data_IF_185220159574
#
_entry.id   IF_185220159574
#
_cell.length_a   1.000
_cell.length_b   1.000
_cell.length_c   1.000
_cell.angle_alpha   90.00
_cell.angle_beta   90.00
_cell.angle_gamma   90.00
#
_symmetry.space_group_name_H-M   'P 1'
#
loop_
_entity.id
_entity.type
_entity.pdbx_description
1 polymer ?
#
# COMPACT_ATOMS: atom_id res chain seq x y z
N UNK A 1 -20.28 -17.47 13.41
CA UNK A 1 -18.74 -18.20 12.57
C UNK A 1 -17.76 -18.99 13.17
N UNK A 2 -17.82 -20.14 12.82
CA UNK A 2 -16.62 -20.38 13.41
C UNK A 2 -16.20 -21.71 12.14
N UNK A 3 -17.24 -22.28 11.16
CA UNK A 3 -16.40 -23.43 10.08
C UNK A 3 -16.24 -23.34 9.19
N UNK A 4 -16.15 -21.84 8.98
CA UNK A 4 -14.89 -22.14 7.61
C UNK A 4 -13.64 -22.10 7.90
N UNK A 5 -12.89 -22.23 8.85
CA UNK A 5 -11.10 -22.56 9.20
C UNK A 5 -11.10 -23.88 9.13
N UNK A 6 -11.96 -24.58 8.79
CA UNK A 6 -11.73 -26.05 9.17
C UNK A 6 -11.45 -26.33 7.55
N UNK A 7 -11.20 -25.89 6.65
CA UNK A 7 -10.76 -26.63 5.28
C UNK A 7 -9.02 -26.20 5.45
N UNK A 8 -8.40 -27.63 5.02
CA UNK A 8 -7.01 -27.24 5.16
C UNK A 8 -6.43 -26.10 3.58
N UNK A 9 -7.60 -25.97 2.38
CA UNK A 9 -6.88 -25.42 1.51
C UNK A 9 -7.05 -23.84 2.43
N UNK A 10 -8.34 -23.33 3.30
CA UNK A 10 -7.95 -21.90 3.63
C UNK A 10 -7.25 -21.55 4.96
N UNK A 11 -6.86 -22.93 5.17
CA UNK A 11 -5.69 -22.63 6.35
C UNK A 11 -4.50 -22.54 5.50
N UNK A 12 -3.76 -23.29 4.41
CA UNK A 12 -2.89 -22.96 3.64
C UNK A 12 -3.04 -21.16 2.98
N UNK A 13 -3.89 -21.19 3.04
CA UNK A 13 -3.95 -19.63 2.32
C UNK A 13 -3.86 -18.25 3.59
N UNK A 14 -4.37 -19.18 4.28
CA UNK A 14 -4.24 -17.78 5.58
C UNK A 14 -2.97 -17.85 5.98
N UNK A 15 -2.09 -19.05 6.01
CA UNK A 15 -0.44 -18.85 6.64
C UNK A 15 0.00 -18.49 5.22
N UNK A 16 0.10 -18.25 4.19
CA UNK A 16 0.64 -17.54 3.02
C UNK A 16 0.02 -15.81 3.20
N UNK A 17 -0.80 -15.91 3.46
CA UNK A 17 -1.70 -14.57 3.65
C UNK A 17 -0.37 -13.59 5.02
N UNK A 18 -1.28 -14.57 6.25
CA UNK A 18 -0.28 -14.22 7.07
C UNK A 18 1.49 -13.86 6.80
N UNK A 19 2.23 -15.02 6.00
CA UNK A 19 3.56 -14.92 5.80
C UNK A 19 3.97 -13.83 4.78
N UNK A 20 3.04 -13.38 4.11
CA UNK A 20 3.16 -12.10 3.06
C UNK A 20 3.09 -10.77 3.86
N UNK A 21 2.16 -11.04 4.40
CA UNK A 21 1.81 -9.78 5.44
C UNK A 21 2.63 -9.24 6.30
N UNK A 22 3.35 -10.53 7.57
CA UNK A 22 3.74 -10.12 8.62
C UNK A 22 5.27 -9.63 8.24
N UNK A 23 6.13 -11.08 7.67
CA UNK A 23 6.93 -11.30 6.49
C UNK A 23 7.56 -9.92 6.36
N UNK A 24 6.67 -9.05 5.35
CA UNK A 24 6.97 -8.11 4.61
C UNK A 24 6.67 -6.77 6.03
N UNK A 25 6.09 -6.82 6.64
CA UNK A 25 6.49 -5.73 7.52
C UNK A 25 7.45 -5.95 8.05
N UNK A 26 8.15 -6.98 8.58
CA UNK A 26 9.55 -7.59 9.39
C UNK A 26 10.15 -7.00 8.12
N UNK A 27 10.40 -7.71 7.36
CA UNK A 27 11.59 -7.33 6.35
C UNK A 27 11.72 -5.68 5.91
N UNK A 28 10.99 -5.15 5.85
CA UNK A 28 11.09 -3.59 5.69
C UNK A 28 10.93 -2.89 7.51
N UNK A 29 10.69 -2.98 8.02
CA UNK A 29 10.69 -2.66 9.43
C UNK A 29 12.01 -1.84 9.77
N UNK A 30 12.97 -1.82 9.46
CA UNK A 30 14.24 -1.33 9.78
C UNK A 30 14.09 0.20 9.11
N UNK A 31 13.43 0.22 8.07
CA UNK A 31 13.06 1.78 7.40
C UNK A 31 12.51 2.66 8.44
N UNK A 32 12.18 1.93 9.11
CA UNK A 32 10.95 3.16 10.54
C UNK A 32 12.20 4.09 10.74
N UNK A 33 13.25 3.70 11.18
CA UNK A 33 14.48 4.23 11.54
C UNK A 33 15.00 5.23 10.29
N UNK A 34 14.87 5.72 9.53
CA UNK A 34 15.21 6.26 8.47
C UNK A 34 14.74 7.66 8.44
N UNK A 35 15.25 8.59 8.35
CA UNK A 35 14.97 10.09 8.13
C UNK A 35 14.23 10.46 6.87
N UNK A 36 13.57 11.49 6.77
CA UNK A 36 13.53 12.41 5.21
C UNK A 36 14.87 12.27 4.47
N UNK A 37 14.59 12.12 3.14
CA UNK A 37 15.27 12.10 2.40
C UNK A 37 15.45 13.51 1.93
N UNK A 38 16.57 14.38 1.36
CA UNK A 38 16.37 15.35 0.62
C UNK A 38 16.09 15.81 -0.46
N UNK A 39 15.51 14.62 -1.14
CA UNK A 39 14.63 14.42 -2.65
C UNK A 39 13.54 14.54 -2.41
N UNK A 40 12.66 15.22 -3.05
CA UNK A 40 10.91 15.62 -2.99
C UNK A 40 10.65 15.53 -1.80
N UNK A 41 10.77 15.04 -0.01
CA UNK A 41 10.26 14.71 0.74
C UNK A 41 10.06 16.18 1.33
N UNK A 42 10.94 17.10 1.11
CA UNK A 42 11.07 18.76 1.57
C UNK A 42 9.28 19.17 0.74
N UNK A 43 9.24 18.78 -0.54
CA UNK A 43 8.24 19.41 -1.41
C UNK A 43 6.80 18.69 -1.00
N UNK A 44 7.17 17.39 -0.69
CA UNK A 44 5.86 16.15 -0.70
C UNK A 44 5.33 16.36 1.13
N UNK A 45 6.19 16.76 1.94
CA UNK A 45 5.60 16.36 3.63
C UNK A 45 6.45 17.54 4.11
N UNK A 46 7.77 17.66 4.13
CA UNK A 46 7.93 18.46 5.45
C UNK A 46 8.18 19.91 5.11
N UNK A 47 8.16 20.79 4.07
CA UNK A 47 7.92 22.01 3.76
C UNK A 47 6.62 22.14 3.14
N UNK A 48 5.88 21.18 2.74
CA UNK A 48 4.56 21.52 1.98
C UNK A 48 3.34 21.87 3.25
N UNK A 49 2.81 23.61 2.96
CA UNK A 49 2.02 24.13 4.06
C UNK A 49 1.23 23.50 4.27
N UNK A 50 0.21 22.70 2.95
CA UNK A 50 -1.07 21.83 3.34
C UNK A 50 -1.01 20.90 3.23
N UNK A 51 -0.14 19.91 3.12
CA UNK A 51 0.31 18.76 4.36
C UNK A 51 0.53 18.75 5.71
N UNK A 52 1.03 19.98 5.57
CA UNK A 52 1.43 20.00 7.52
C UNK A 52 -0.04 20.86 7.90
N UNK A 53 -0.83 21.32 7.67
CA UNK A 53 -2.29 22.10 8.18
C UNK A 53 -3.14 20.40 8.50
N UNK A 54 -2.99 19.13 8.15
CA UNK A 54 -3.55 17.70 7.92
C UNK A 54 -4.56 17.68 7.40
N UNK A 55 -5.62 17.14 7.72
CA UNK A 55 -6.94 17.03 7.01
C UNK A 55 -7.68 18.01 7.77
N UNK A 56 -7.85 19.24 6.68
CA UNK A 56 -8.63 19.79 6.93
C UNK A 56 -9.57 20.35 5.94
N UNK A 57 -10.62 20.94 5.73
CA UNK A 57 -10.97 21.42 4.06
C UNK A 57 -10.28 22.19 3.40
N UNK A 58 -9.48 22.93 4.01
CA UNK A 58 -8.79 23.70 3.24
C UNK A 58 -7.87 22.90 2.42
N UNK A 59 -7.13 22.55 3.02
CA UNK A 59 -5.92 21.02 2.65
C UNK A 59 -6.61 20.08 1.85
N UNK A 60 -7.59 19.64 2.24
CA UNK A 60 -8.58 18.39 1.08
C UNK A 60 -8.71 19.28 -0.26
N UNK A 61 -9.41 20.42 -0.37
CA UNK A 61 -9.63 20.90 -1.33
C UNK A 61 -9.10 21.41 -2.31
N UNK A 62 -7.44 21.87 -1.74
CA UNK A 62 -6.42 21.68 -2.36
C UNK A 62 -5.78 20.76 -3.15
N UNK A 63 -6.12 19.84 -2.72
CA UNK A 63 -5.03 18.40 -3.08
C UNK A 63 -6.37 18.05 -4.46
N UNK A 64 -7.56 18.54 -4.58
CA UNK A 64 -8.24 17.82 -5.99
C UNK A 64 -8.26 19.00 -6.50
N UNK A 65 -7.94 20.28 -6.50
CA UNK A 65 -7.44 21.33 -7.67
C UNK A 65 -6.50 22.02 -8.16
N UNK A 66 -5.45 21.48 -7.46
CA UNK A 66 -3.87 22.10 -7.37
C UNK A 66 -3.46 20.65 -8.12
N UNK A 67 -2.31 20.90 -9.44
CA UNK A 67 -1.18 20.42 -9.49
C UNK A 67 0.28 20.18 -8.55
N UNK A 68 0.81 19.97 -7.58
CA UNK A 68 1.83 20.67 -7.16
C UNK A 68 3.50 19.39 -7.54
N UNK A 69 4.50 19.99 -7.42
CA UNK A 69 5.64 19.33 -7.64
C UNK A 69 5.21 18.11 -9.40
N UNK A 70 4.89 18.75 -10.10
CA UNK A 70 4.83 18.50 -11.47
C UNK A 70 3.76 17.56 -11.64
N UNK A 71 2.77 17.10 -10.39
CA UNK A 71 2.28 16.25 -10.07
C UNK A 71 0.67 16.63 -10.28
N UNK A 72 -0.31 15.56 -10.81
CA UNK A 72 -1.97 15.38 -9.49
C UNK A 72 -2.20 14.17 -9.14
N UNK A 73 -2.32 13.98 -7.79
CA UNK A 73 -2.31 13.18 -7.40
C UNK A 73 -3.23 13.18 -5.94
N UNK A 74 -4.66 13.23 -5.65
CA UNK A 74 -5.13 13.96 -4.72
C UNK A 74 -5.14 12.74 -3.23
N UNK A 75 -5.25 11.72 -3.77
CA UNK A 75 -5.52 10.39 -2.64
C UNK A 75 -4.03 10.34 -1.91
N UNK A 76 -2.78 11.16 -3.03
CA UNK A 76 -1.44 10.54 -1.80
C UNK A 76 -1.26 12.09 -1.02
N UNK A 77 -1.95 13.06 -1.52
CA UNK A 77 -1.36 14.22 -0.66
C UNK A 77 -2.62 14.01 0.41
N UNK A 78 -3.42 13.54 0.25
CA UNK A 78 -4.10 13.45 1.27
C UNK A 78 -4.06 11.88 2.38
N UNK A 79 -3.39 11.46 1.79
CA UNK A 79 -2.68 9.82 2.79
C UNK A 79 -1.38 10.83 3.23
N UNK A 80 -0.59 11.81 2.82
CA UNK A 80 0.45 12.68 3.70
C UNK A 80 0.09 13.36 4.47
N UNK A 81 -1.20 14.24 4.45
CA UNK A 81 -1.78 15.00 4.99
C UNK A 81 -2.22 14.16 6.53
N UNK A 82 -2.87 12.94 6.36
CA UNK A 82 -3.30 12.08 7.71
C UNK A 82 -1.70 11.61 8.19
N UNK A 83 -0.94 11.31 7.48
CA UNK A 83 0.11 11.37 8.00
C UNK A 83 1.02 12.06 8.72
N UNK A 84 1.04 13.22 8.50
CA UNK A 84 1.46 14.32 9.38
C UNK A 84 0.61 14.82 10.61
N UNK A 85 -1.02 14.80 10.53
CA UNK A 85 -1.74 15.24 11.24
C UNK A 85 -1.41 13.81 12.67
N UNK A 86 -1.28 12.80 12.13
CA UNK A 86 -0.94 11.93 13.35
C UNK A 86 0.55 11.53 14.24
N UNK A 87 1.43 11.83 12.83
CA UNK A 87 3.23 11.48 13.06
C UNK A 87 3.90 13.13 13.37
N UNK A 88 3.19 13.97 12.61
CA UNK A 88 4.04 15.37 12.68
C UNK A 88 5.47 15.30 11.87
N UNK A 89 6.38 15.26 12.20
CA UNK A 89 7.60 15.48 11.66
C UNK A 89 8.76 14.12 11.77
N UNK A 90 7.61 12.85 12.34
CA UNK A 90 8.03 11.36 12.77
C UNK A 90 8.33 10.48 11.35
N UNK A 91 9.59 11.16 10.21
CA UNK A 91 9.49 10.08 8.95
C UNK A 91 9.21 8.56 9.27
N UNK A 92 9.62 8.12 10.52
CA UNK A 92 9.33 6.71 10.49
C UNK A 92 7.66 6.24 10.60
N UNK A 93 7.03 7.21 11.16
CA UNK A 93 5.64 7.13 10.90
C UNK A 93 5.27 7.24 9.35
N UNK A 94 5.45 7.72 8.57
CA UNK A 94 4.89 8.28 7.20
C UNK A 94 5.94 6.89 6.73
N UNK A 95 7.46 6.02 7.00
CA UNK A 95 7.86 5.20 6.42
C UNK A 95 7.18 3.94 7.02
N UNK A 96 6.14 4.08 7.67
CA UNK A 96 5.30 2.74 8.31
C UNK A 96 3.76 2.43 7.78
N UNK A 97 3.57 3.73 7.45
CA UNK A 97 2.23 3.56 6.19
C UNK A 97 2.50 3.10 4.95
N UNK A 98 3.67 3.27 4.46
CA UNK A 98 4.49 2.63 3.18
C UNK A 98 4.10 1.32 3.61
N UNK A 99 4.93 0.73 4.57
CA UNK A 99 4.65 -0.89 4.39
C UNK A 99 4.00 -1.20 5.02
N UNK A 100 2.65 -0.47 5.38
CA UNK A 100 1.51 -1.57 5.67
C UNK A 100 0.73 -1.39 4.33
N UNK A 101 0.71 -0.58 3.28
CA UNK A 101 0.31 -0.80 2.16
C UNK A 101 0.84 -1.88 1.44
N UNK A 102 2.16 -1.87 1.13
CA UNK A 102 2.80 -2.78 0.37
C UNK A 102 2.76 -4.16 1.17
N UNK A 103 2.76 -4.39 2.20
CA UNK A 103 2.00 -6.02 2.84
C UNK A 103 0.50 -5.98 2.51
N UNK A 104 -0.21 -4.93 2.42
CA UNK A 104 -1.45 -5.28 2.11
C UNK A 104 -1.69 -5.96 0.33
N UNK A 105 -1.07 -5.11 -0.07
CA UNK A 105 -1.22 -5.11 -1.66
C UNK A 105 0.09 -6.53 -1.69
N UNK A 106 0.95 -6.93 -1.25
CA UNK A 106 0.86 -8.37 -1.65
C UNK A 106 0.00 -9.67 -1.26
N UNK A 107 -0.43 -9.07 0.21
CA UNK A 107 -1.73 -9.82 0.24
C UNK A 107 -2.91 -10.41 -0.44
N UNK A 108 -3.42 -9.20 -1.30
CA UNK A 108 -4.55 -8.97 -2.18
C UNK A 108 -3.97 -9.42 -3.64
N UNK A 109 -2.84 -8.96 -4.08
CA UNK A 109 -2.09 -9.69 -5.16
C UNK A 109 -2.05 -11.70 -4.85
N UNK A 110 -1.64 -12.03 -4.04
CA UNK A 110 -1.75 -13.49 -3.86
C UNK A 110 -3.44 -14.00 -3.89
N UNK A 111 -3.61 -12.83 -2.87
CA UNK A 111 -5.82 -14.01 -3.11
C UNK A 111 -6.19 -13.60 -4.20
N UNK A 112 -5.84 -12.68 -5.17
CA UNK A 112 -6.37 -11.90 -6.37
C UNK A 112 -5.91 -13.11 -7.63
N UNK A 113 -4.67 -13.46 -7.58
CA UNK A 113 -3.85 -14.43 -8.67
C UNK A 113 -4.48 -15.66 -8.25
N UNK A 114 -4.79 -16.10 -6.81
CA UNK A 114 -5.27 -17.39 -6.48
C UNK A 114 -6.83 -17.50 -7.14
N UNK A 115 -7.45 -16.50 -7.18
CA UNK A 115 -8.65 -16.39 -7.93
C UNK A 115 -9.07 -16.54 -8.90
N UNK A 116 -8.30 -16.16 -9.57
CA UNK A 116 -7.98 -15.60 -11.03
C UNK A 116 -7.93 -17.13 -11.58
N UNK A 117 -6.68 -17.82 -11.11
CA UNK A 117 -5.79 -18.58 -12.12
C UNK A 117 -6.15 -20.09 -11.31
N UNK A 118 -6.86 -20.13 -10.29
CA UNK A 118 -7.34 -21.72 -9.19
C UNK A 118 -5.85 -21.98 -9.14
N UNK A 119 -4.40 -21.96 -9.30
CA UNK A 119 -3.16 -22.20 -8.93
C UNK A 119 -2.86 -21.38 -7.48
N UNK A 120 -2.33 -22.46 -6.51
CA UNK A 120 -1.82 -21.86 -5.40
C UNK A 120 -0.67 -21.58 -4.95
N UNK A 121 0.38 -22.03 -5.73
CA UNK A 121 2.13 -22.10 -5.85
C UNK A 121 2.32 -20.71 -6.24
N UNK A 122 1.82 -20.85 -7.61
CA UNK A 122 2.28 -19.52 -8.66
C UNK A 122 2.00 -18.77 -8.06
N UNK A 123 0.48 -18.22 -7.43
CA UNK A 123 0.42 -16.91 -7.64
C UNK A 123 0.89 -16.42 -5.80
N UNK A 124 1.43 -17.49 -4.79
CA UNK A 124 2.00 -17.54 -3.60
C UNK A 124 3.49 -16.75 -3.92
N UNK A 125 4.25 -17.60 -5.33
CA UNK A 125 5.49 -17.03 -5.60
C UNK A 125 5.95 -16.02 -6.47
N UNK A 126 4.70 -15.63 -6.87
CA UNK A 126 4.52 -13.96 -7.42
C UNK A 126 4.33 -12.90 -6.64
N UNK A 127 3.28 -13.22 -5.87
CA UNK A 127 3.28 -12.64 -4.12
C UNK A 127 4.62 -12.33 -3.54
N UNK A 128 5.00 -13.57 -3.21
CA UNK A 128 6.34 -13.44 -2.51
C UNK A 128 7.75 -12.71 -3.09
N UNK A 129 7.84 -12.96 -4.58
CA UNK A 129 8.23 -11.99 -5.35
C UNK A 129 8.28 -10.64 -5.30
N UNK A 130 6.76 -9.71 -5.56
CA UNK A 130 6.58 -8.85 -5.32
C UNK A 130 6.97 -7.90 -4.08
N UNK A 131 6.39 -8.88 -2.84
CA UNK A 131 6.67 -8.40 -1.38
C UNK A 131 8.21 -7.89 -0.85
N UNK A 132 8.92 -9.04 -1.39
CA UNK A 132 10.16 -9.21 -0.87
C UNK A 132 11.51 -9.53 -1.95
N UNK A 133 11.57 -8.41 -3.32
CA UNK A 133 12.50 -8.05 -4.21
C UNK A 133 12.82 -7.06 -4.01
N UNK A 134 14.38 -7.09 -3.88
CA UNK A 134 14.31 -5.65 -3.54
C UNK A 134 14.74 -4.31 -4.37
N UNK A 135 13.80 -4.68 -5.73
CA UNK A 135 13.85 -3.43 -6.97
C UNK A 135 12.59 -2.48 -6.48
N UNK A 136 11.64 -3.19 -5.25
CA UNK A 136 10.32 -2.25 -4.67
C UNK A 136 11.06 -2.01 -3.51
N UNK A 137 12.09 -2.05 -3.05
CA UNK A 137 12.67 -0.95 -1.80
C UNK A 137 12.40 0.47 -2.09
N UNK A 138 12.64 1.10 -3.74
CA UNK A 138 12.48 2.43 -3.43
C UNK A 138 11.26 3.24 -3.82
N UNK A 139 10.43 2.53 -4.56
CA UNK A 139 8.92 2.43 -4.41
C UNK A 139 8.03 2.40 -2.89
N UNK A 140 8.69 1.67 -1.77
CA UNK A 140 7.97 0.94 -0.55
C UNK A 140 8.94 2.03 0.74
N UNK A 141 10.36 2.18 0.45
CA UNK A 141 10.99 2.87 1.60
C UNK A 141 10.94 4.41 1.11
N UNK A 142 10.91 4.99 0.50
CA UNK A 142 10.46 6.57 0.03
C UNK A 142 9.24 7.39 -0.16
N UNK A 143 9.32 7.69 1.34
CA UNK A 143 8.07 8.61 1.50
C UNK A 143 6.95 9.12 0.35
N UNK A 144 8.40 10.01 -0.24
CA UNK A 144 7.70 10.40 -1.61
C UNK A 144 6.87 9.48 -2.69
N UNK A 145 7.50 8.73 -2.39
CA UNK A 145 6.82 7.16 -3.48
C UNK A 145 5.46 6.55 -2.65
N UNK A 146 4.74 7.31 -2.02
CA UNK A 146 3.85 7.04 -1.10
C UNK A 146 2.34 6.73 -3.08
N UNK A 147 2.77 7.45 -3.84
CA UNK A 147 2.24 7.27 -5.24
C UNK A 147 2.34 6.42 -5.42
N UNK A 148 2.90 5.27 -5.68
CA UNK A 148 3.15 3.95 -6.30
C UNK A 148 2.23 2.74 -5.23
N UNK A 149 2.13 2.64 -4.26
CA UNK A 149 2.08 1.81 -3.10
C UNK A 149 0.69 2.16 -3.13
N UNK A 150 -0.03 3.00 -3.15
CA UNK A 150 -1.81 4.30 -3.04
C UNK A 150 -2.25 3.08 -4.23
N UNK A 151 -1.28 3.69 -5.32
CA UNK A 151 -2.28 3.30 -6.60
C UNK A 151 -2.19 1.80 -7.07
N UNK A 152 -1.10 0.78 -6.51
CA UNK A 152 -1.22 -0.01 -6.62
C UNK A 152 -2.44 -1.13 -5.55
N UNK A 153 -2.31 -0.15 -4.24
CA UNK A 153 -3.95 -0.34 -3.84
C UNK A 153 -5.14 -0.54 -4.21
N UNK A 154 -5.34 0.64 -4.86
CA UNK A 154 -6.68 0.85 -5.17
C UNK A 154 -6.84 -0.38 -6.98
N UNK A 155 -5.62 0.22 -7.99
CA UNK A 155 -6.01 -0.82 -9.34
C UNK A 155 -5.83 -2.25 -8.57
N UNK A 156 -5.07 -2.66 -7.52
CA UNK A 156 -5.44 -4.24 -7.02
C UNK A 156 -6.78 -4.56 -6.63
N UNK A 157 -7.40 -4.25 -5.74
CA UNK A 157 -8.78 -3.26 -5.54
C UNK A 157 -9.95 -3.53 -6.88
N UNK A 158 -9.43 -2.82 -7.80
CA UNK A 158 -10.42 -2.28 -8.80
C UNK A 158 -10.15 -3.79 -10.27
N UNK A 159 -9.14 -4.29 -9.88
CA UNK A 159 -8.87 -5.63 -10.88
C UNK A 159 -9.97 -7.04 -10.08
N UNK A 160 -9.28 -7.08 -8.73
CA UNK A 160 -10.40 -7.89 -8.05
C UNK A 160 -11.89 -7.74 -8.08
N UNK A 161 -12.69 -6.70 -7.78
CA UNK A 161 -14.08 -6.20 -8.25
C UNK A 161 -14.42 -6.40 -9.50
N UNK A 162 -13.46 -6.55 -10.60
CA UNK A 162 -14.14 -6.92 -11.93
C UNK A 162 -13.69 -8.10 -12.14
N UNK A 163 -12.88 -9.09 -11.81
CA UNK A 163 -12.62 -10.00 -11.92
C UNK A 163 -14.01 -11.22 -11.39
N UNK A 164 -14.66 -10.99 -10.30
CA UNK A 164 -15.89 -10.94 -9.76
C UNK A 164 -16.87 -10.60 -10.31
N UNK A 165 -17.32 -9.57 -10.88
CA UNK A 165 -17.96 -9.41 -12.10
C UNK A 165 -18.02 -9.93 -13.10
N UNK A 166 -17.05 -10.72 -13.53
CA UNK A 166 -17.04 -10.83 -15.12
C UNK A 166 -17.10 -12.74 -14.58
N UNK A 167 -16.74 -13.11 -13.27
CA UNK A 167 -17.71 -14.37 -13.11
C UNK A 167 -18.73 -14.49 -13.04
N UNK A 168 -19.30 -13.55 -12.51
CA UNK A 168 -20.70 -13.91 -12.16
C UNK A 168 -21.76 -13.39 -13.66
N UNK A 169 -21.17 -12.94 -14.72
CA UNK A 169 -21.64 -12.88 -16.09
C UNK A 169 -21.39 -13.87 -16.87
N UNK A 170 -20.96 -14.99 -16.47
CA UNK A 170 -20.45 -16.30 -16.79
C UNK A 170 -21.66 -17.84 -16.64
N UNK A 171 -22.21 -17.08 -15.04
CA UNK A 171 -22.62 -17.90 -14.99
C UNK A 171 -24.31 -17.96 -15.32
#
# INVERSE_FOLDING_TARGET
>A
MPTVLRNPKNLRALFVCLLLGVGTLILYLPVRHHNFVWLDDPDYVTENAYVRMGLTTESVSWAFTHSFSSNWHPLTWISHMADWQWFGANAGGHHLVSIAFHAVNSVILFLFLRAITGAFWRPAFVAALFAWHPTHVESVAWISERKDVLSTFFGLLALWAYAGYAEKAES
#
